data_IF_524172982099
#
_entry.id   IF_524172982099
#
_cell.length_a   1.000
_cell.length_b   1.000
_cell.length_c   1.000
_cell.angle_alpha   90.00
_cell.angle_beta   90.00
_cell.angle_gamma   90.00
#
_symmetry.space_group_name_H-M   'P 1'
#
loop_
_entity.id
_entity.type
_entity.pdbx_description
1 polymer ?
#
# COMPACT_ATOMS: atom_id res chain seq x y z
N UNK A 1 15.11 -7.41 3.78
CA UNK A 1 13.87 -7.82 4.46
C UNK A 1 13.29 -8.41 2.83
N UNK A 2 12.68 -9.72 2.72
CA UNK A 2 11.57 -9.85 1.37
C UNK A 2 10.58 -8.97 1.12
N UNK A 3 10.18 -8.78 -0.04
CA UNK A 3 9.21 -7.52 -0.15
C UNK A 3 7.81 -8.01 0.95
N UNK A 4 7.91 -9.54 1.12
CA UNK A 4 6.44 -10.15 1.09
C UNK A 4 6.51 -10.15 2.91
N UNK A 5 8.00 -9.79 3.79
CA UNK A 5 8.20 -9.85 4.94
C UNK A 5 7.52 -8.05 5.47
N UNK A 6 8.29 -7.17 4.51
CA UNK A 6 7.77 -5.77 4.49
C UNK A 6 6.36 -6.03 4.08
N UNK A 7 5.33 -6.14 3.83
CA UNK A 7 4.10 -6.44 3.48
C UNK A 7 3.76 -6.80 4.42
N UNK A 8 3.86 -8.05 5.41
CA UNK A 8 3.23 -8.19 6.73
C UNK A 8 3.82 -7.52 7.31
N UNK A 9 4.97 -6.57 7.75
CA UNK A 9 5.01 -5.82 8.58
C UNK A 9 3.96 -4.06 8.39
N UNK A 10 4.08 -4.15 6.53
CA UNK A 10 2.35 -2.95 6.77
C UNK A 10 1.52 -3.01 7.18
N UNK A 11 1.06 -4.46 6.64
CA UNK A 11 -0.75 -5.02 7.15
C UNK A 11 -0.67 -5.54 8.82
N UNK A 12 0.34 -5.34 9.82
CA UNK A 12 0.51 -4.86 10.78
C UNK A 12 0.96 -4.17 11.70
N UNK A 13 1.18 -2.86 10.56
CA UNK A 13 1.27 -1.39 11.36
C UNK A 13 0.21 -1.01 11.11
N UNK A 14 -0.84 -1.06 10.04
CA UNK A 14 -1.97 -0.63 9.17
C UNK A 14 -3.14 -1.32 10.12
N UNK A 15 -3.54 -2.36 10.84
CA UNK A 15 -4.08 -3.25 12.31
C UNK A 15 -3.73 -2.46 13.22
N UNK A 16 -4.81 -1.29 13.58
CA UNK A 16 -4.39 -0.25 14.43
C UNK A 16 -4.92 -0.76 16.11
N UNK A 17 -6.49 -1.64 16.00
CA UNK A 17 -7.15 -2.02 17.32
C UNK A 17 -6.33 -3.77 17.35
N UNK A 18 -5.58 -4.09 16.42
CA UNK A 18 -4.97 -5.52 16.64
C UNK A 18 -5.97 -6.78 16.59
N UNK A 19 -7.20 -6.59 15.75
CA UNK A 19 -8.52 -7.49 15.45
C UNK A 19 -8.28 -8.48 14.54
N UNK A 20 -6.86 -8.07 13.31
CA UNK A 20 -6.95 -9.12 12.69
C UNK A 20 -7.37 -8.39 11.02
N UNK A 21 -8.44 -7.82 11.15
CA UNK A 21 -9.05 -7.33 10.03
C UNK A 21 -8.88 -5.54 9.72
N UNK A 22 -8.35 -5.03 8.67
CA UNK A 22 -8.07 -3.49 8.40
C UNK A 22 -9.01 -2.83 7.58
N UNK A 23 -9.96 -2.13 8.18
CA UNK A 23 -10.87 -1.40 7.95
C UNK A 23 -10.62 0.23 6.86
N UNK A 24 -11.42 0.29 6.04
CA UNK A 24 -10.89 1.69 4.93
C UNK A 24 -10.68 2.74 5.96
N UNK A 25 -10.89 2.94 6.97
CA UNK A 25 -10.08 4.08 8.03
C UNK A 25 -8.74 3.90 8.50
N UNK A 26 -8.64 2.60 8.64
CA UNK A 26 -7.21 2.12 9.19
C UNK A 26 -5.91 1.90 7.80
N UNK A 27 -7.02 1.59 6.76
CA UNK A 27 -5.62 1.84 5.88
C UNK A 27 -5.71 3.12 5.09
N UNK A 28 -6.43 3.80 4.95
CA UNK A 28 -6.41 5.81 5.00
C UNK A 28 -5.84 6.43 5.55
N UNK A 29 -5.80 6.03 7.10
CA UNK A 29 -4.65 6.63 8.29
C UNK A 29 -3.49 5.88 7.70
N UNK A 30 -3.55 5.14 7.21
CA UNK A 30 -1.57 4.47 7.62
C UNK A 30 -1.00 4.90 6.02
N UNK A 31 -1.60 4.53 4.75
CA UNK A 31 -0.93 5.20 3.48
C UNK A 31 -1.36 6.98 3.48
N UNK A 32 -2.44 7.38 3.91
CA UNK A 32 -2.58 9.00 3.53
C UNK A 32 -1.82 9.82 4.81
N UNK A 33 -3.08 9.46 5.67
CA UNK A 33 -2.47 10.58 6.86
C UNK A 33 -0.72 10.80 7.18
N UNK A 34 -0.30 9.42 6.98
CA UNK A 34 1.23 9.04 7.75
C UNK A 34 1.83 9.73 6.32
N UNK A 35 1.97 9.56 5.23
CA UNK A 35 2.81 10.25 3.76
C UNK A 35 2.23 11.82 3.75
N UNK A 36 1.31 12.03 3.82
CA UNK A 36 0.58 13.54 4.06
C UNK A 36 1.48 14.39 4.55
N UNK A 37 2.49 14.98 4.23
CA UNK A 37 3.34 16.02 5.25
C UNK A 37 2.80 16.95 5.41
N UNK A 38 2.44 18.17 4.10
CA UNK A 38 1.98 19.11 3.97
C UNK A 38 0.88 19.38 4.46
N UNK A 39 -0.57 18.00 4.52
CA UNK A 39 -1.23 17.90 5.02
C UNK A 39 -2.40 18.93 4.37
N UNK A 40 -2.42 18.68 2.84
CA UNK A 40 -3.39 18.83 1.43
C UNK A 40 -4.44 17.86 1.43
N UNK A 41 -3.92 17.10 2.03
CA UNK A 41 -5.23 15.65 1.99
C UNK A 41 -4.80 14.65 0.63
N UNK A 42 -3.87 15.37 -0.06
CA UNK A 42 -2.70 14.42 -1.22
C UNK A 42 -1.57 13.62 -0.45
N UNK A 43 -1.59 12.87 -0.46
CA UNK A 43 0.08 11.88 -0.42
C UNK A 43 0.70 11.94 -1.81
N UNK A 44 1.77 12.85 -1.93
CA UNK A 44 2.33 12.62 -3.23
C UNK A 44 3.41 11.93 -3.44
N UNK A 45 3.95 11.57 -4.78
CA UNK A 45 4.72 10.96 -4.90
C UNK A 45 5.92 10.78 -4.71
N UNK A 46 6.31 12.28 -4.12
CA UNK A 46 7.83 12.65 -3.43
C UNK A 46 7.49 11.93 -2.27
N UNK A 47 6.37 12.28 -1.36
CA UNK A 47 6.13 12.56 0.19
C UNK A 47 6.55 10.38 0.45
N UNK A 48 5.46 10.14 -0.42
CA UNK A 48 5.22 8.38 -0.29
C UNK A 48 7.01 8.05 -0.66
N UNK A 49 7.76 8.18 -1.38
CA UNK A 49 8.63 7.63 -1.97
C UNK A 49 9.73 7.95 -0.76
N UNK A 50 9.82 8.79 -0.25
CA UNK A 50 10.59 9.34 0.94
C UNK A 50 10.42 8.51 2.16
N UNK A 51 9.24 8.73 2.52
CA UNK A 51 8.92 7.83 3.61
C UNK A 51 8.83 6.71 3.60
N UNK A 52 8.29 5.96 2.53
CA UNK A 52 8.12 4.92 2.54
C UNK A 52 10.17 4.32 2.34
N UNK A 53 10.62 4.87 1.44
CA UNK A 53 11.36 4.44 1.34
C UNK A 53 12.87 4.56 3.03
N UNK A 54 12.27 5.82 3.80
CA UNK A 54 12.89 5.64 5.02
C UNK A 54 12.13 4.65 6.18
N UNK A 55 11.00 3.95 6.12
CA UNK A 55 10.74 3.04 7.08
C UNK A 55 11.06 1.77 6.91
N UNK A 56 11.01 1.25 5.93
CA UNK A 56 10.86 -0.28 5.23
C UNK A 56 12.44 -0.13 4.30
N UNK A 57 13.13 0.29 4.37
CA UNK A 57 14.14 0.85 3.48
C UNK A 57 14.18 0.28 1.86
N UNK A 58 12.89 -0.30 1.35
CA UNK A 58 13.12 0.07 -0.22
C UNK A 58 13.43 0.96 -1.15
N UNK A 59 13.59 0.40 -2.14
CA UNK A 59 14.78 1.42 -3.01
C UNK A 59 13.45 2.40 -3.81
N UNK A 60 13.90 3.53 -3.57
CA UNK A 60 13.29 4.92 -3.97
C UNK A 60 12.60 4.76 -5.76
N UNK A 61 13.54 3.92 -6.40
CA UNK A 61 13.10 3.97 -7.60
C UNK A 61 12.07 2.70 -7.60
N UNK A 62 12.14 2.10 -6.92
CA UNK A 62 11.16 1.01 -6.64
C UNK A 62 9.44 1.34 -6.10
N UNK A 63 9.54 1.72 -4.99
CA UNK A 63 8.74 2.42 -4.53
C UNK A 63 7.92 3.95 -5.29
N UNK A 64 8.76 4.25 -5.73
CA UNK A 64 8.05 5.31 -7.06
C UNK A 64 7.44 4.46 -8.05
N UNK A 65 7.58 3.19 -8.64
CA UNK A 65 6.60 2.46 -9.46
C UNK A 65 5.25 1.77 -8.63
N UNK A 66 5.87 1.68 -7.04
CA UNK A 66 4.88 1.17 -6.21
C UNK A 66 3.59 2.04 -6.33
N UNK A 67 3.89 3.78 -5.94
CA UNK A 67 3.00 4.20 -6.08
C UNK A 67 2.45 4.82 -7.19
N UNK A 68 3.15 4.35 -8.57
CA UNK A 68 2.13 4.33 -9.41
C UNK A 68 1.11 3.14 -9.69
N UNK A 69 1.37 2.33 -9.47
CA UNK A 69 -0.15 1.32 -9.20
C UNK A 69 -0.53 1.33 -7.70
N UNK A 70 -0.48 2.26 -6.84
CA UNK A 70 -1.67 2.58 -5.81
C UNK A 70 -2.29 3.72 -6.41
N UNK A 71 -1.76 4.90 -6.95
CA UNK A 71 -2.02 6.08 -7.80
C UNK A 71 -3.24 5.14 -8.86
N UNK A 72 -4.68 4.99 -8.92
CA UNK A 72 -5.57 4.22 -10.06
C UNK A 72 -5.88 5.19 -10.18
N UNK A 73 -6.42 6.77 -10.43
CA UNK A 73 -7.23 7.19 -11.33
C UNK A 73 -5.93 8.67 -12.37
N UNK A 74 -4.64 8.06 -11.42
CA UNK A 74 -3.54 8.87 -12.08
C UNK A 74 -3.16 10.44 -12.12
N UNK A 75 -3.91 11.05 -10.95
CA UNK A 75 -3.83 12.38 -10.47
C UNK A 75 -2.37 13.01 -10.15
N UNK A 76 -1.35 11.58 -9.82
CA UNK A 76 -0.03 11.30 -8.90
C UNK A 76 -0.39 12.08 -7.26
N UNK A 77 -2.15 11.39 -7.01
CA UNK A 77 -2.00 12.22 -5.37
C UNK A 77 -2.45 10.81 -4.92
N UNK A 78 -2.36 10.08 -3.68
CA UNK A 78 -2.78 8.97 -2.88
C UNK A 78 -3.93 9.70 -2.74
N UNK A 79 -5.34 9.11 -2.67
CA UNK A 79 -6.31 10.20 -2.08
C UNK A 79 -7.40 8.89 -1.56
N UNK A 80 -8.59 9.24 -0.55
CA UNK A 80 -9.56 8.51 -0.04
C UNK A 80 -10.04 7.27 -1.38
N UNK A 81 -9.80 8.04 -2.65
CA UNK A 81 -10.62 7.57 -3.79
C UNK A 81 -9.42 6.30 -4.29
N UNK A 82 -8.51 6.70 -4.25
CA UNK A 82 -7.31 5.25 -4.40
C UNK A 82 -7.88 4.12 -3.61
N UNK A 83 -7.82 4.98 -2.55
CA UNK A 83 -7.83 3.98 -1.44
C UNK A 83 -9.30 3.06 -1.07
N UNK A 84 -10.49 3.98 -2.03
CA UNK A 84 -11.35 2.92 -1.82
C UNK A 84 -11.25 1.76 -2.88
N UNK A 85 -11.08 2.65 -4.17
CA UNK A 85 -10.97 1.42 -5.53
C UNK A 85 -9.77 0.51 -4.51
N UNK A 86 -8.62 0.17 -4.23
CA UNK A 86 -8.14 -0.51 -3.83
C UNK A 86 -8.52 -1.38 -2.90
N UNK A 87 -9.33 -0.84 -2.21
CA UNK A 87 -10.09 -1.22 -0.92
C UNK A 87 -10.94 -2.43 -1.59
N UNK A 88 -11.84 -2.14 -2.50
CA UNK A 88 -13.19 -2.44 -3.19
C UNK A 88 -12.17 -4.21 -3.95
N UNK A 89 -11.29 -4.07 -4.42
CA UNK A 89 -10.46 -4.86 -4.93
C UNK A 89 -9.95 -6.03 -4.20
N UNK A 90 -9.68 -5.78 -3.05
CA UNK A 90 -9.37 -6.73 -2.06
C UNK A 90 -10.48 -7.21 -1.20
N UNK A 91 -11.37 -6.39 -1.14
CA UNK A 91 -12.51 -6.78 -0.32
C UNK A 91 -13.74 -7.42 -1.14
N UNK A 92 -13.56 -8.69 -1.67
CA UNK A 92 -14.06 -9.41 -2.73
C UNK A 92 -15.50 -9.83 -2.39
N UNK A 93 -15.71 -10.04 -1.01
CA UNK A 93 -16.66 -10.73 0.00
C UNK A 93 -18.05 -9.96 0.71
N UNK A 94 -17.52 -8.85 0.22
CA UNK A 94 -18.14 -7.23 0.77
C UNK A 94 -18.66 -7.10 2.28
N UNK A 95 -17.78 -7.74 2.93
CA UNK A 95 -17.94 -7.50 4.63
C UNK A 95 -17.22 -6.40 5.17
N UNK A 96 -16.96 -5.48 4.04
CA UNK A 96 -16.20 -4.65 4.69
C UNK A 96 -15.07 -4.34 5.59
N UNK A 97 -14.34 -5.19 5.42
CA UNK A 97 -12.64 -5.99 6.05
C UNK A 97 -11.72 -6.35 5.31
N UNK A 98 -11.12 -6.20 5.16
CA UNK A 98 -9.28 -6.90 4.63
C UNK A 98 -8.86 -7.50 5.69
N UNK A 99 -8.57 -8.56 6.05
CA UNK A 99 -7.52 -8.99 6.95
C UNK A 99 -6.21 -8.42 6.55
N UNK A 100 -5.38 -9.21 7.87
CA UNK A 100 -3.63 -8.63 7.16
C UNK A 100 -3.24 -9.30 6.06
N UNK A 101 -3.79 -10.65 5.71
CA UNK A 101 -3.07 -11.33 4.93
C UNK A 101 -3.81 -11.19 3.39
N UNK A 102 -4.74 -10.42 3.67
CA UNK A 102 -5.33 -10.14 2.11
C UNK A 102 -4.43 -8.58 1.30
N UNK A 103 -4.28 -7.92 2.54
CA UNK A 103 -4.27 -6.77 2.13
C UNK A 103 -1.96 -6.73 2.12
N UNK A 104 -1.26 -7.68 2.87
CA UNK A 104 -0.12 -8.23 2.59
C UNK A 104 -0.66 -8.72 0.94
N UNK A 105 -0.89 -9.68 0.85
CA UNK A 105 -0.87 -10.52 -0.52
C UNK A 105 -1.16 -9.34 -1.73
N UNK A 106 -2.31 -8.07 -1.11
CA UNK A 106 -2.46 -7.11 -2.28
C UNK A 106 -1.08 -6.31 -2.41
N UNK A 107 -0.57 -5.51 -1.50
CA UNK A 107 1.00 -4.97 -1.26
C UNK A 107 2.01 -5.66 -2.26
N UNK A 108 1.92 -7.31 -2.16
CA UNK A 108 2.64 -7.82 -2.63
C UNK A 108 2.52 -7.70 -4.16
N UNK A 109 1.18 -8.29 -4.65
CA UNK A 109 0.99 -8.46 -5.56
C UNK A 109 1.11 -6.64 -6.86
N UNK A 110 0.87 -5.69 -6.07
CA UNK A 110 1.27 -4.71 -6.70
C UNK A 110 2.21 -4.04 -6.79
N UNK A 111 3.59 -4.41 -5.95
CA UNK A 111 4.63 -4.27 -5.53
C UNK A 111 5.65 -4.73 -6.93
N UNK A 112 6.39 -4.03 -7.45
CA UNK A 112 7.38 -4.21 -8.52
C UNK A 112 7.97 -5.45 -8.66
N UNK A 113 8.44 -5.61 -7.06
CA UNK A 113 9.62 -7.03 -7.11
C UNK A 113 8.99 -8.01 -6.53
N UNK A 114 7.33 -8.20 -7.17
CA UNK A 114 6.69 -9.90 -7.08
C UNK A 114 6.80 -10.05 -8.59
N UNK A 115 6.79 -9.20 -9.67
CA UNK A 115 6.88 -9.60 -11.18
C UNK A 115 8.27 -9.68 -11.25
N UNK A 116 9.36 -9.60 -10.51
CA UNK A 116 10.39 -10.04 -10.90
C UNK A 116 10.90 -11.75 -11.01
N UNK A 117 10.22 -12.04 -10.53
CA UNK A 117 10.15 -13.46 -9.74
C UNK A 117 9.73 -14.93 -10.67
N UNK A 118 8.76 -14.14 -11.37
CA UNK A 118 8.23 -15.31 -12.30
C UNK A 118 9.08 -15.16 -13.72
N UNK A 119 10.02 -16.35 -13.83
CA UNK A 119 10.95 -16.98 -15.02
C UNK A 119 10.18 -16.35 -16.32
N UNK A 120 10.96 -15.42 -17.00
CA UNK A 120 11.42 -15.58 -17.99
C UNK A 120 12.52 -17.09 -18.77
N UNK A 121 11.65 -17.79 -18.36
CA UNK A 121 12.51 -19.06 -19.48
C UNK A 121 11.79 -19.52 -20.53
N UNK A 122 12.83 -18.85 -21.55
CA UNK A 122 12.69 -19.41 -23.07
C UNK A 122 12.71 -20.64 -23.15
#
# INVERSE_FOLDING_TARGET
LSFTDIARLVAANVDQDHDGNLTLTEIYNSLITRFDHDGDGCAEKQEFVKQWSHDYHDNPHVSGIFFDHLDLDQDGCLTQTDIDFNFRAMDAHGDHSVTEAEFASFLSAVHPSSTGGSSVVG
#
